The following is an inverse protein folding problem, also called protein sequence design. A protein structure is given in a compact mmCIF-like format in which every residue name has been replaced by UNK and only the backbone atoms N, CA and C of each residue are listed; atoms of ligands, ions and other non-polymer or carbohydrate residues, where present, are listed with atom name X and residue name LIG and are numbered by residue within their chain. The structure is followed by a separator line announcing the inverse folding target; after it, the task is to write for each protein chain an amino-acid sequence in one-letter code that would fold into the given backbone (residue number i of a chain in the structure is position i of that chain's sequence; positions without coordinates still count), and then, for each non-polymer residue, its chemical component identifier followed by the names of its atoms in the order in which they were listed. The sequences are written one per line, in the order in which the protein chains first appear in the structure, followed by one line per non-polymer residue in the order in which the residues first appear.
data_IF_903118127844
#
_entry.id   IF_903118127844
#
_cell.length_a   1.000
_cell.length_b   1.000
_cell.length_c   1.000
_cell.angle_alpha   90.00
_cell.angle_beta   90.00
_cell.angle_gamma   90.00
#
_symmetry.space_group_name_H-M   'P 1'
#
loop_
_entity.id
_entity.type
_entity.pdbx_description
1 polymer ?
#
# COMPACT_ATOMS: atom_id res chain seq x y z
N UNK A 1 -55.13 40.92 29.24
CA UNK A 1 -56.02 41.92 28.76
C UNK A 1 -56.49 41.03 27.14
N UNK A 2 -57.60 40.57 26.84
CA UNK A 2 -58.05 40.48 25.62
C UNK A 2 -57.75 39.98 24.57
N UNK A 3 -57.73 38.75 23.79
CA UNK A 3 -59.23 38.23 22.67
C UNK A 3 -59.00 38.66 21.75
N UNK A 4 -59.32 37.96 20.62
CA UNK A 4 -60.09 37.35 20.10
C UNK A 4 -59.88 36.73 19.15
N UNK A 5 -60.01 35.67 18.40
CA UNK A 5 -61.04 34.83 17.82
C UNK A 5 -61.91 35.28 16.33
N UNK A 6 -61.60 34.53 15.36
CA UNK A 6 -62.59 34.19 14.36
C UNK A 6 -61.88 32.98 13.49
N UNK A 7 -62.07 32.28 13.12
CA UNK A 7 -63.65 31.30 12.18
C UNK A 7 -64.11 31.65 10.68
N UNK A 8 -64.30 30.66 10.26
CA UNK A 8 -65.66 30.35 9.63
C UNK A 8 -65.17 30.44 8.06
N UNK A 9 -65.24 29.70 6.79
CA UNK A 9 -66.75 28.54 6.90
C UNK A 9 -66.10 27.65 5.92
N UNK A 10 -66.38 26.09 5.56
CA UNK A 10 -67.11 25.97 4.19
C UNK A 10 -68.21 26.43 3.46
N UNK A 11 -67.48 25.64 2.14
CA UNK A 11 -68.53 25.43 1.14
C UNK A 11 -68.31 24.20 0.16
N UNK A 12 -68.71 22.85 0.33
CA UNK A 12 -68.84 21.64 -0.16
C UNK A 12 -69.49 22.41 -1.81
N UNK A 13 -68.87 21.31 -2.51
CA UNK A 13 -70.10 20.60 -3.69
C UNK A 13 -69.66 19.51 -4.78
N UNK A 14 -69.70 18.79 -4.79
CA UNK A 14 -69.89 17.51 -5.06
C UNK A 14 -70.00 17.14 -6.62
N UNK A 15 -69.69 16.23 -7.30
CA UNK A 15 -69.90 15.88 -8.79
C UNK A 15 -69.45 14.55 -8.97
N UNK A 16 -70.45 13.28 -8.53
CA UNK A 16 -69.99 12.49 -9.15
C UNK A 16 -70.64 12.09 -10.53
N UNK A 17 -69.40 11.10 -10.76
CA UNK A 17 -69.54 9.93 -11.94
C UNK A 17 -68.61 8.61 -11.96
N UNK A 18 -69.78 8.17 -12.07
CA UNK A 18 -69.70 6.87 -12.26
C UNK A 18 -68.99 6.27 -13.71
N UNK A 19 -68.17 5.67 -13.90
CA UNK A 19 -67.99 4.93 -15.41
C UNK A 19 -66.72 3.81 -14.90
N UNK A 20 -66.66 2.70 -15.41
CA UNK A 20 -66.06 1.35 -15.84
C UNK A 20 -64.61 0.89 -15.90
N UNK A 21 -65.18 -0.27 -15.19
CA UNK A 21 -63.72 -1.59 -14.93
C UNK A 21 -63.01 -1.15 -16.49
N UNK A 22 -61.91 -1.04 -16.25
CA UNK A 22 -60.31 -1.66 -16.46
C UNK A 22 -59.43 -1.79 -15.88
N UNK A 23 -59.24 -3.93 -15.96
CA UNK A 23 -58.27 -4.37 -15.33
C UNK A 23 -56.97 -3.96 -15.81
N UNK A 24 -56.08 -2.90 -15.21
CA UNK A 24 -54.49 -2.37 -15.28
C UNK A 24 -53.89 -3.42 -13.95
N UNK A 25 -52.66 -3.65 -14.65
CA UNK A 25 -52.19 -4.41 -13.35
C UNK A 25 -51.26 -2.91 -12.75
N UNK A 26 -50.93 -2.92 -11.56
CA UNK A 26 -50.07 -2.06 -10.87
C UNK A 26 -48.45 -2.65 -10.62
N UNK A 27 -48.04 -2.03 -12.48
CA UNK A 27 -46.62 -2.47 -12.17
C UNK A 27 -46.47 -1.49 -10.74
N UNK A 28 -45.91 -2.41 -9.74
CA UNK A 28 -44.94 -2.08 -8.54
C UNK A 28 -43.52 -1.20 -9.37
N UNK A 29 -43.33 0.17 -9.30
CA UNK A 29 -42.25 0.65 -9.55
C UNK A 29 -41.38 0.54 -8.70
N UNK A 30 -40.26 -0.62 -8.40
CA UNK A 30 -39.52 -0.86 -7.13
C UNK A 30 -38.25 0.50 -7.62
N UNK A 31 -38.56 1.82 -6.99
CA UNK A 31 -37.65 2.11 -6.50
C UNK A 31 -36.25 1.74 -6.57
N UNK A 32 -35.49 1.78 -7.09
CA UNK A 32 -33.72 1.42 -7.10
C UNK A 32 -33.57 2.18 -6.13
N UNK A 33 -33.44 1.91 -4.71
CA UNK A 33 -32.58 2.65 -3.58
C UNK A 33 -31.30 2.42 -4.13
N UNK A 34 -30.81 3.91 -4.90
CA UNK A 34 -29.45 4.10 -4.95
C UNK A 34 -28.77 3.95 -3.71
N UNK A 35 -27.99 2.93 -3.92
CA UNK A 35 -27.25 2.90 -2.41
C UNK A 35 -26.08 4.12 -2.67
N UNK A 36 -26.08 5.66 -1.79
CA UNK A 36 -25.61 6.11 -1.95
C UNK A 36 -23.90 5.97 -1.23
N UNK A 37 -23.73 5.40 -1.92
CA UNK A 37 -21.96 5.48 -1.38
C UNK A 37 -21.38 6.32 -0.50
N UNK A 38 -21.32 6.25 0.96
CA UNK A 38 -20.96 7.87 1.20
C UNK A 38 -19.78 7.95 2.21
N UNK A 39 -18.81 7.81 1.77
CA UNK A 39 -17.21 7.76 2.80
C UNK A 39 -17.72 8.31 4.63
N UNK A 40 -17.05 7.62 5.39
CA UNK A 40 -17.50 7.89 6.43
C UNK A 40 -16.53 8.80 6.81
N UNK A 41 -17.30 9.46 8.21
CA UNK A 41 -16.76 10.82 8.23
C UNK A 41 -15.43 10.13 9.75
N UNK A 42 -15.24 8.84 9.92
CA UNK A 42 -13.80 8.87 10.87
C UNK A 42 -12.71 8.51 9.75
N UNK A 43 -11.87 9.17 10.37
CA UNK A 43 -10.29 9.10 10.27
C UNK A 43 -10.05 7.87 9.71
N UNK A 44 -8.96 7.49 8.84
CA UNK A 44 -8.45 6.40 7.86
C UNK A 44 -7.04 6.47 8.27
N UNK A 45 -6.45 5.39 9.38
CA UNK A 45 -5.35 5.61 9.87
C UNK A 45 -4.22 4.84 8.97
N UNK A 46 -2.84 5.26 8.06
CA UNK A 46 -2.39 4.61 7.66
C UNK A 46 -0.90 4.76 7.64
N UNK A 47 -0.52 3.68 7.85
CA UNK A 47 0.66 3.13 8.20
C UNK A 47 2.07 3.18 7.70
N UNK A 48 3.05 3.65 7.03
CA UNK A 48 4.01 4.13 6.23
C UNK A 48 5.80 3.27 6.62
N UNK A 49 6.18 3.43 5.66
CA UNK A 49 7.72 3.43 5.84
C UNK A 49 8.48 4.49 4.50
N UNK A 50 9.33 5.43 5.53
CA UNK A 50 9.85 5.62 4.45
C UNK A 50 10.71 5.29 2.84
N UNK A 51 9.76 5.54 2.39
CA UNK A 51 10.02 4.22 1.21
C UNK A 51 8.94 4.92 -0.41
N UNK A 52 9.82 4.55 -1.45
CA UNK A 52 9.00 5.28 -3.23
C UNK A 52 7.61 4.60 -2.44
N UNK A 53 7.19 3.85 -2.32
CA UNK A 53 5.96 3.09 -2.25
C UNK A 53 4.46 4.23 -1.77
N UNK A 54 5.70 4.54 -0.63
CA UNK A 54 4.23 5.46 0.05
C UNK A 54 4.21 7.13 -0.30
N UNK A 55 4.88 7.21 -1.64
CA UNK A 55 4.81 8.72 -2.53
C UNK A 55 3.41 8.94 -2.57
N UNK A 56 2.38 7.80 -3.53
CA UNK A 56 1.48 8.55 -3.63
C UNK A 56 0.34 8.62 -2.38
N UNK A 57 0.64 8.41 -1.64
CA UNK A 57 0.06 8.10 -0.04
C UNK A 57 0.58 9.35 0.48
N UNK A 58 1.52 10.03 0.28
CA UNK A 58 2.02 11.12 1.07
C UNK A 58 1.13 11.86 0.18
N UNK A 59 1.39 12.30 -0.85
CA UNK A 59 1.32 13.06 -1.67
C UNK A 59 -0.30 13.14 -1.95
N UNK A 60 -1.17 12.28 -1.39
CA UNK A 60 -2.91 12.79 -1.59
C UNK A 60 -3.05 13.16 -0.83
N UNK A 61 -2.71 12.48 0.67
CA UNK A 61 -3.03 13.33 1.53
C UNK A 61 -2.17 15.41 1.45
N UNK A 62 -0.98 15.54 1.27
CA UNK A 62 -0.56 16.73 1.59
C UNK A 62 -1.28 17.47 0.26
N UNK A 63 -1.28 17.09 -1.26
CA UNK A 63 -2.23 18.13 -2.31
C UNK A 63 -3.64 17.82 -2.22
N UNK A 64 -4.34 17.28 -0.82
CA UNK A 64 -5.69 17.47 -0.82
C UNK A 64 -6.55 15.98 -1.38
N UNK A 65 -5.61 14.88 -1.92
CA UNK A 65 -6.60 14.67 -2.89
C UNK A 65 -7.79 13.60 -2.47
N UNK A 66 -7.30 13.23 -1.02
CA UNK A 66 -8.34 12.49 0.37
C UNK A 66 -9.35 13.17 0.62
N UNK A 67 -8.75 14.25 0.65
CA UNK A 67 -9.92 15.73 0.81
C UNK A 67 -10.67 15.87 -0.11
N UNK A 68 -10.79 15.40 -1.34
CA UNK A 68 -11.48 15.96 -2.54
C UNK A 68 -12.30 14.52 -2.80
N UNK A 69 -11.69 13.93 -2.12
CA UNK A 69 -12.49 11.93 -2.26
C UNK A 69 -13.85 12.01 -0.62
N UNK A 70 -13.39 13.13 -0.26
CA UNK A 70 -14.26 13.09 1.14
C UNK A 70 -13.62 11.91 2.49
N UNK A 71 -12.59 11.82 2.12
CA UNK A 71 -11.88 10.64 3.23
C UNK A 71 -10.49 11.73 4.03
N UNK A 72 -10.91 11.44 5.02
CA UNK A 72 -10.10 12.11 6.59
C UNK A 72 -8.96 11.03 6.31
N UNK A 73 -7.56 11.31 6.28
CA UNK A 73 -6.58 10.46 6.31
C UNK A 73 -5.36 10.74 7.57
N UNK A 74 -5.06 9.95 7.86
CA UNK A 74 -3.79 10.39 9.11
C UNK A 74 -2.70 9.13 8.73
N UNK A 75 -1.69 9.69 8.80
CA UNK A 75 -0.01 8.98 7.92
C UNK A 75 0.60 8.68 9.34
N UNK A 76 1.22 7.70 9.55
CA UNK A 76 1.86 7.40 10.62
C UNK A 76 3.23 6.60 10.15
N UNK A 77 4.42 7.63 10.10
CA UNK A 77 5.64 6.89 9.93
C UNK A 77 6.04 5.72 11.02
N UNK A 78 6.53 5.06 10.01
CA UNK A 78 7.64 3.74 11.11
C UNK A 78 9.32 3.31 11.10
N UNK A 79 9.95 3.32 11.56
CA UNK A 79 11.44 3.00 11.30
C UNK A 79 11.59 1.74 10.91
N UNK A 80 10.88 1.04 11.06
CA UNK A 80 11.34 -0.52 11.25
C UNK A 80 9.67 -1.27 10.69
N UNK A 81 9.52 -2.30 9.87
CA UNK A 81 8.44 -3.50 9.51
C UNK A 81 7.84 -3.65 11.14
N UNK A 82 8.87 -4.09 11.87
CA UNK A 82 8.34 -4.94 13.06
C UNK A 82 7.84 -3.57 14.32
N UNK A 83 7.87 -2.34 13.98
CA UNK A 83 7.06 -1.12 14.67
C UNK A 83 5.96 -1.26 14.41
N UNK A 84 6.03 -1.21 12.74
CA UNK A 84 4.47 -1.29 12.56
C UNK A 84 3.69 -2.29 12.52
N UNK A 85 4.48 -3.24 12.12
CA UNK A 85 3.33 -4.50 13.09
C UNK A 85 3.14 -4.65 14.46
N UNK A 86 3.63 -4.25 15.16
CA UNK A 86 3.05 -4.08 16.52
C UNK A 86 2.25 -2.85 16.14
N UNK A 87 1.85 -1.85 15.52
CA UNK A 87 1.06 -0.91 15.29
C UNK A 87 -0.62 -1.63 15.30
N UNK A 88 -0.51 -2.50 14.23
CA UNK A 88 -1.24 -3.21 13.16
C UNK A 88 -1.89 -3.83 14.49
N UNK A 89 -1.08 -4.90 15.12
CA UNK A 89 -1.65 -5.42 16.37
C UNK A 89 -2.47 -4.98 17.18
N UNK A 90 -1.66 -3.76 18.00
CA UNK A 90 -2.60 -2.74 18.32
C UNK A 90 -3.49 -2.04 18.18
N UNK A 91 -4.11 -2.38 16.97
CA UNK A 91 -5.06 -1.75 16.18
C UNK A 91 -5.32 -0.06 16.48
N UNK A 92 -4.06 0.48 16.05
CA UNK A 92 -3.28 1.76 15.81
C UNK A 92 -3.40 2.21 14.34
N UNK A 93 -3.65 1.26 13.57
CA UNK A 93 -3.99 1.67 12.08
C UNK A 93 -4.67 0.81 11.67
N UNK A 94 -5.40 1.44 10.62
CA UNK A 94 -6.22 0.52 9.47
C UNK A 94 -5.71 -0.19 8.59
N UNK A 95 -4.71 0.66 7.83
CA UNK A 95 -4.20 0.21 6.56
C UNK A 95 -2.62 0.35 6.85
N UNK A 96 -1.90 -0.44 5.79
CA UNK A 96 -0.32 0.00 5.92
C UNK A 96 -0.13 -0.95 4.54
N UNK A 97 0.93 -0.18 4.29
CA UNK A 97 2.12 -0.75 3.06
C UNK A 97 2.63 -2.17 3.68
N UNK A 98 2.49 -3.02 3.16
CA UNK A 98 3.42 -4.29 3.98
C UNK A 98 3.49 -5.47 3.09
N UNK A 99 4.03 -6.54 2.94
CA UNK A 99 4.38 -7.94 2.09
C UNK A 99 3.24 -8.63 2.26
N UNK A 100 3.17 -9.77 0.99
CA UNK A 100 2.34 -11.02 1.43
C UNK A 100 2.33 -11.76 2.46
N UNK A 101 4.14 -12.50 2.71
CA UNK A 101 4.17 -12.92 3.76
C UNK A 101 3.89 -12.52 5.21
N UNK A 102 3.57 -10.82 5.62
CA UNK A 102 3.31 -10.22 6.37
C UNK A 102 1.83 -10.52 6.85
N UNK A 103 1.08 -10.89 5.74
CA UNK A 103 -0.33 -10.57 5.81
C UNK A 103 -0.82 -12.53 6.01
N UNK A 104 0.40 -13.26 5.53
CA UNK A 104 -0.05 -14.82 5.64
C UNK A 104 0.49 -15.19 6.96
N UNK A 105 0.93 -14.46 7.57
CA UNK A 105 1.61 -14.99 9.15
C UNK A 105 1.07 -13.79 9.98
N UNK A 106 -0.19 -12.84 9.90
CA UNK A 106 -0.99 -12.02 10.33
C UNK A 106 -2.60 -13.18 10.28
N UNK A 107 -2.45 -13.97 9.36
CA UNK A 107 -3.38 -14.82 9.30
C UNK A 107 -3.32 -16.07 10.23
N UNK A 108 -2.34 -16.26 10.50
CA UNK A 108 -1.92 -17.19 11.07
C UNK A 108 -1.93 -17.32 12.72
N UNK A 109 -1.79 -15.97 13.14
CA UNK A 109 -1.72 -15.31 14.29
C UNK A 109 -3.07 -14.74 14.48
N UNK A 110 -4.17 -15.06 13.73
CA UNK A 110 -5.68 -14.38 13.68
C UNK A 110 -5.65 -12.91 13.98
N UNK A 111 -4.79 -12.46 13.40
CA UNK A 111 -4.97 -11.29 13.00
C UNK A 111 -4.93 -10.81 11.49
N UNK A 112 -6.80 -10.50 11.12
CA UNK A 112 -7.41 -10.16 9.79
C UNK A 112 -6.85 -9.18 9.09
N UNK A 113 -6.36 -9.14 8.09
CA UNK A 113 -6.25 -7.80 7.30
C UNK A 113 -6.75 -8.55 5.82
N UNK A 114 -6.85 -7.30 4.97
CA UNK A 114 -7.07 -8.07 3.54
C UNK A 114 -5.72 -6.96 2.36
N UNK A 115 -5.39 -8.06 1.64
CA UNK A 115 -4.55 -7.38 0.25
C UNK A 115 -5.65 -6.71 -0.75
N UNK A 116 -5.46 -5.47 -0.74
CA UNK A 116 -6.68 -4.71 -1.68
C UNK A 116 -5.60 -3.68 -2.94
N UNK A 117 -4.36 -3.96 -2.53
CA UNK A 117 -3.66 -4.00 -3.76
C UNK A 117 -2.02 -4.19 -3.94
N UNK A 118 -1.09 -4.19 -4.96
CA UNK A 118 0.16 -4.07 -4.70
C UNK A 118 0.74 -2.39 -4.91
N UNK A 119 2.45 -2.38 -4.84
CA UNK A 119 3.07 -1.15 -4.82
C UNK A 119 3.86 -0.60 -5.49
N UNK A 120 4.29 0.40 -5.82
CA UNK A 120 5.19 1.01 -6.47
C UNK A 120 6.66 0.03 -5.72
N UNK A 121 7.68 -0.58 -6.16
CA UNK A 121 8.56 -1.51 -5.80
C UNK A 121 9.06 -1.75 -6.75
N UNK A 122 10.71 -1.37 -6.03
CA UNK A 122 12.12 -2.12 -6.99
C UNK A 122 13.19 -2.20 -5.68
N UNK A 123 13.02 -3.22 -5.71
CA UNK A 123 14.12 -3.60 -4.24
C UNK A 123 15.35 -3.80 -4.84
N UNK A 124 17.16 -3.03 -4.20
CA UNK A 124 17.80 -3.36 -4.97
C UNK A 124 19.00 -4.63 -4.10
N UNK A 125 19.45 -5.11 -4.61
CA UNK A 125 20.82 -5.99 -4.18
C UNK A 125 21.66 -4.48 -4.49
N UNK A 126 22.43 -4.20 -3.28
CA UNK A 126 24.07 -3.32 -3.37
C UNK A 126 24.89 -4.03 -2.81
N UNK A 127 26.44 -4.04 -3.05
CA UNK A 127 27.62 -4.52 -2.49
C UNK A 127 28.34 -3.19 -2.42
N UNK A 128 29.19 -3.60 -1.37
CA UNK A 128 29.95 -2.68 -0.27
C UNK A 128 30.74 -2.08 -1.86
N UNK A 129 31.23 -0.78 -1.59
CA UNK A 129 32.18 -0.08 -2.18
C UNK A 129 33.51 -0.51 -2.03
N UNK A 130 33.73 -1.38 -0.93
CA UNK A 130 35.10 -1.64 -0.52
C UNK A 130 35.03 -3.85 -1.21
N UNK A 131 34.14 -4.18 -1.34
CA UNK A 131 33.95 -5.42 -1.94
C UNK A 131 34.41 -5.68 -3.44
N UNK A 132 34.79 -4.63 -4.25
CA UNK A 132 34.91 -4.78 -5.41
C UNK A 132 33.58 -6.05 -6.26
N UNK A 133 32.80 -6.20 -5.58
CA UNK A 133 31.48 -7.24 -6.35
C UNK A 133 30.53 -6.67 -7.24
N UNK A 134 30.47 -6.69 -8.42
CA UNK A 134 29.91 -5.83 -9.15
C UNK A 134 29.03 -7.11 -10.02
N UNK A 135 28.74 -8.39 -9.77
CA UNK A 135 28.10 -9.65 -10.11
C UNK A 135 27.52 -9.68 -8.92
N UNK A 136 26.15 -10.42 -9.30
CA UNK A 136 25.54 -10.92 -8.22
C UNK A 136 25.54 -12.05 -7.74
N UNK A 137 26.14 -13.07 -8.80
CA UNK A 137 27.24 -14.77 -9.12
C UNK A 137 28.25 -14.39 -7.83
N UNK A 138 28.71 -13.46 -7.36
CA UNK A 138 29.49 -13.71 -6.62
C UNK A 138 29.32 -12.86 -4.91
N UNK A 139 28.38 -13.23 -4.82
CA UNK A 139 27.65 -13.09 -3.04
C UNK A 139 27.45 -14.42 -2.83
N UNK A 140 28.35 -15.42 -3.36
CA UNK A 140 28.28 -16.48 -2.55
C UNK A 140 28.73 -16.68 -1.32
N UNK A 141 28.70 -17.47 0.10
CA UNK A 141 29.33 -16.89 0.96
C UNK A 141 29.41 -15.82 1.51
N UNK A 142 28.88 -14.73 1.78
CA UNK A 142 28.80 -13.15 1.47
C UNK A 142 27.66 -13.05 2.67
N UNK A 143 28.08 -11.55 3.19
CA UNK A 143 27.53 -11.45 4.28
C UNK A 143 26.11 -10.47 3.82
N UNK A 144 25.25 -10.54 3.86
CA UNK A 144 23.96 -9.85 3.26
C UNK A 144 23.00 -9.13 4.52
N UNK A 145 23.16 -8.03 4.73
CA UNK A 145 21.85 -7.09 5.60
C UNK A 145 20.92 -6.90 5.04
N UNK A 146 19.74 -7.15 5.77
CA UNK A 146 18.48 -7.06 5.64
C UNK A 146 17.53 -7.72 6.72
N UNK A 147 16.14 -6.89 6.63
CA UNK A 147 15.54 -7.38 7.97
C UNK A 147 14.77 -9.07 7.35
N UNK A 148 15.04 -10.04 8.41
CA UNK A 148 14.47 -11.33 7.72
C UNK A 148 13.25 -11.65 8.31
N UNK A 149 12.50 -12.53 7.33
CA UNK A 149 10.94 -13.05 7.43
C UNK A 149 10.17 -11.82 6.74
N UNK A 150 11.05 -10.98 6.03
CA UNK A 150 10.03 -10.25 4.96
C UNK A 150 10.19 -10.00 3.65
N UNK A 151 9.66 -9.09 2.59
CA UNK A 151 9.75 -9.24 1.69
C UNK A 151 11.79 -8.96 0.86
N UNK A 152 12.39 -8.53 2.05
CA UNK A 152 13.83 -8.18 1.56
C UNK A 152 14.58 -9.67 1.55
N UNK A 153 14.68 -10.71 2.49
CA UNK A 153 15.13 -11.69 2.64
C UNK A 153 13.93 -12.56 1.51
N UNK A 154 12.99 -12.47 1.23
CA UNK A 154 12.51 -13.29 0.23
C UNK A 154 13.02 -13.12 -1.51
N UNK A 155 13.21 -11.46 -1.72
CA UNK A 155 14.08 -10.81 -2.91
C UNK A 155 15.31 -11.68 -3.06
N UNK A 156 16.28 -11.52 -1.97
CA UNK A 156 17.19 -12.02 -1.56
C UNK A 156 17.56 -13.95 -2.04
N UNK A 157 16.00 -14.03 -1.57
CA UNK A 157 16.89 -15.79 -1.74
C UNK A 157 16.07 -16.21 -2.94
N UNK A 158 15.28 -15.33 -3.64
CA UNK A 158 15.05 -15.32 -5.21
C UNK A 158 16.06 -15.50 -5.94
N UNK A 159 17.10 -14.34 -6.06
CA UNK A 159 18.66 -14.27 -6.64
C UNK A 159 19.14 -15.25 -6.45
N UNK A 160 19.53 -15.56 -5.30
CA UNK A 160 20.33 -16.45 -4.73
C UNK A 160 20.01 -17.82 -5.36
N UNK A 161 18.55 -18.57 -5.74
CA UNK A 161 18.22 -19.48 -6.01
C UNK A 161 18.43 -19.75 -7.42
N UNK A 162 18.24 -18.32 -8.26
CA UNK A 162 18.34 -18.36 -9.72
C UNK A 162 19.45 -18.35 -9.82
N UNK A 163 20.54 -18.06 -8.72
CA UNK A 163 22.01 -17.93 -9.48
C UNK A 163 22.86 -18.62 -8.97
N UNK A 164 22.49 -19.67 -8.06
CA UNK A 164 22.50 -20.62 -7.71
C UNK A 164 24.03 -20.19 -6.75
N UNK A 165 23.62 -19.47 -5.78
CA UNK A 165 24.52 -19.33 -4.63
C UNK A 165 23.85 -19.15 -3.31
N UNK A 166 24.42 -19.19 -2.16
CA UNK A 166 23.90 -18.86 -0.30
C UNK A 166 24.31 -17.62 0.11
N UNK A 167 24.06 -17.22 1.18
CA UNK A 167 25.01 -16.03 1.77
C UNK A 167 24.50 -15.81 3.21
N UNK A 168 24.76 -15.41 4.05
CA UNK A 168 24.67 -15.22 5.58
C UNK A 168 23.89 -14.20 5.70
N UNK A 169 22.76 -13.80 5.95
CA UNK A 169 22.06 -12.69 6.90
C UNK A 169 22.47 -12.24 8.18
N UNK A 170 22.71 -10.69 7.86
CA UNK A 170 23.00 -10.26 9.10
C UNK A 170 21.94 -9.17 9.55
N UNK A 171 21.33 -9.76 10.01
CA UNK A 171 19.94 -8.80 10.82
C UNK A 171 19.77 -7.16 11.17
N UNK A 172 20.06 -6.36 10.20
CA UNK A 172 20.24 -5.02 10.78
C UNK A 172 18.71 -4.38 10.55
N UNK A 173 18.62 -4.02 11.54
CA UNK A 173 16.30 -3.59 11.20
C UNK A 173 16.36 -1.78 10.70
N UNK A 174 17.42 -1.36 11.35
CA UNK A 174 17.56 0.10 11.17
C UNK A 174 17.87 0.23 9.78
N UNK A 175 17.59 1.33 8.75
CA UNK A 175 17.61 2.11 7.53
C UNK A 175 18.91 2.21 7.55
N UNK A 176 19.33 3.21 8.51
CA UNK A 176 20.69 4.04 8.55
C UNK A 176 21.92 3.40 9.08
N UNK A 177 21.22 2.48 9.90
CA UNK A 177 22.40 1.42 10.89
C UNK A 177 23.26 0.33 9.36
N UNK A 178 22.12 -0.07 8.83
CA UNK A 178 22.14 -0.70 7.55
C UNK A 178 23.22 -0.05 6.38
N UNK A 179 22.58 0.90 6.10
CA UNK A 179 23.66 1.71 5.00
C UNK A 179 25.51 2.28 5.90
N UNK A 180 25.57 2.57 7.66
CA UNK A 180 26.66 2.34 7.49
C UNK A 180 27.47 1.41 7.77
N UNK A 181 26.61 0.25 7.72
CA UNK A 181 27.45 -1.20 7.90
C UNK A 181 27.79 -1.51 5.92
N UNK A 182 27.47 -1.70 5.29
CA UNK A 182 27.50 -1.51 4.01
C UNK A 182 28.61 -0.61 3.49
N UNK A 183 28.29 1.05 3.57
CA UNK A 183 29.40 1.49 2.98
C UNK A 183 30.41 1.44 4.10
N UNK A 184 30.86 1.06 4.77
CA UNK A 184 31.81 0.94 6.02
C UNK A 184 32.78 -0.58 5.60
N UNK A 185 31.84 -1.08 4.96
CA UNK A 185 32.50 -3.17 4.58
C UNK A 185 32.06 -3.76 5.60
N UNK A 186 31.29 -3.32 6.75
CA UNK A 186 31.08 -4.55 7.26
C UNK A 186 30.36 -5.81 6.99
N UNK A 187 29.75 -5.45 6.21
CA UNK A 187 29.00 -6.33 5.49
C UNK A 187 29.39 -6.32 3.89
N UNK A 188 29.29 -7.36 3.18
CA UNK A 188 29.37 -7.17 1.79
C UNK A 188 28.25 -6.78 1.03
N UNK A 189 26.76 -6.89 1.40
CA UNK A 189 25.61 -6.60 0.49
C UNK A 189 24.67 -6.47 1.35
N UNK A 190 23.71 -5.38 0.82
CA UNK A 190 22.24 -5.14 1.55
C UNK A 190 21.36 -5.02 0.24
N UNK A 191 20.17 -5.38 0.88
CA UNK A 191 18.98 -5.35 0.20
C UNK A 191 18.25 -3.85 0.56
N UNK A 192 17.90 -3.03 -0.53
CA UNK A 192 17.29 -1.92 -0.03
C UNK A 192 16.31 -1.39 -1.14
N UNK A 193 14.94 -0.68 -0.64
CA UNK A 193 14.14 0.38 -1.42
C UNK A 193 14.67 1.29 -1.66
N UNK A 194 14.04 1.58 -2.78
CA UNK A 194 14.05 2.94 -3.21
C UNK A 194 13.63 4.21 -2.41
N UNK A 195 13.99 5.15 -2.28
CA UNK A 195 15.35 6.01 -2.61
C UNK A 195 16.85 5.38 -2.36
N UNK A 196 17.04 4.77 -1.04
CA UNK A 196 17.96 4.71 -0.27
C UNK A 196 19.10 3.62 -1.43
N UNK A 197 18.42 3.11 -2.00
CA UNK A 197 19.03 2.57 -3.15
C UNK A 197 20.48 2.78 -4.15
N UNK A 198 19.61 4.03 -4.64
CA UNK A 198 20.02 5.14 -5.92
C UNK A 198 21.11 5.87 -5.15
N UNK A 199 20.83 6.58 -3.89
CA UNK A 199 21.72 7.17 -2.89
C UNK A 199 23.13 6.60 -2.52
N UNK A 200 22.66 4.97 -2.17
CA UNK A 200 24.19 4.23 -1.66
C UNK A 200 24.77 4.48 -3.09
N UNK A 201 24.50 4.09 -4.60
CA UNK A 201 24.67 3.85 -5.27
C UNK A 201 25.62 5.07 -6.09
N UNK A 202 25.47 6.12 -5.66
CA UNK A 202 25.83 7.20 -6.26
C UNK A 202 27.07 7.71 -5.03
N UNK A 203 27.05 7.22 -3.64
CA UNK A 203 28.22 7.29 -2.78
C UNK A 203 28.93 6.07 -2.66
N UNK A 204 28.91 5.31 -3.94
CA UNK A 204 29.78 4.26 -5.06
C UNK A 204 29.40 2.53 -4.49
N UNK A 205 28.55 2.59 -3.74
CA UNK A 205 28.01 1.37 -3.60
C UNK A 205 27.83 1.01 -5.00
N UNK A 206 27.53 -1.06 -5.19
CA UNK A 206 27.10 -1.21 -6.44
C UNK A 206 25.80 -2.26 -6.86
N UNK A 207 25.30 -1.40 -7.16
CA UNK A 207 23.72 -1.99 -8.12
C UNK A 207 23.95 -3.57 -8.57
N UNK A 208 23.79 -4.89 -8.05
CA UNK A 208 24.07 -6.14 -8.36
C UNK A 208 22.58 -7.02 -9.04
N UNK A 209 21.66 -6.45 -8.72
CA UNK A 209 20.28 -6.78 -8.55
C UNK A 209 19.08 -6.32 -8.85
N UNK A 210 18.20 -5.98 -9.29
CA UNK A 210 16.99 -5.09 -9.22
C UNK A 210 16.05 -6.08 -9.20
N UNK A 211 14.81 -6.32 -8.34
CA UNK A 211 13.44 -7.58 -8.28
C UNK A 211 12.77 -6.79 -9.29
N UNK A 212 12.84 -5.24 -9.98
CA UNK A 212 11.48 -4.79 -10.67
C UNK A 212 12.38 -5.62 -12.26
N UNK A 213 13.55 -5.64 -12.53
CA UNK A 213 14.07 -6.46 -13.50
C UNK A 213 14.28 -7.76 -13.32
N UNK A 214 14.19 -8.41 -12.47
CA UNK A 214 13.92 -9.81 -12.40
C UNK A 214 12.66 -10.45 -12.21
N UNK A 215 11.51 -9.52 -12.32
CA UNK A 215 10.02 -9.21 -11.91
C UNK A 215 9.68 -10.39 -10.78
N UNK A 216 10.30 -9.83 -9.87
CA UNK A 216 9.91 -10.45 -8.16
C UNK A 216 9.26 -9.40 -7.77
N UNK A 217 8.18 -9.96 -6.68
CA UNK A 217 6.88 -8.69 -6.61
C UNK A 217 6.82 -9.04 -5.22
N UNK A 218 5.59 -8.82 -4.67
CA UNK A 218 5.85 -8.89 -3.11
C UNK A 218 5.04 -8.21 -2.54
N UNK A 219 5.21 -6.33 -2.34
CA UNK A 219 4.83 -5.57 -1.82
C UNK A 219 3.48 -5.70 -1.64
N UNK A 220 2.42 -5.03 -0.77
CA UNK A 220 1.33 -4.92 -0.64
C UNK A 220 0.89 -3.39 -0.22
N UNK A 221 -0.38 -3.00 -0.22
CA UNK A 221 -1.36 -2.30 0.55
C UNK A 221 -2.57 -3.40 1.03
N UNK A 222 -1.95 -3.17 2.38
CA UNK A 222 -3.39 -3.80 3.37
C UNK A 222 -4.23 -3.25 4.13
N UNK A 223 -5.63 -3.67 4.28
CA UNK A 223 -6.19 -3.38 5.30
C UNK A 223 -7.25 -4.05 5.74
N UNK A 224 -7.36 -3.76 7.35
CA UNK A 224 -7.94 -4.69 8.53
C UNK A 224 -9.38 -4.88 7.72
N UNK A 225 -9.64 -6.16 7.75
CA UNK A 225 -10.82 -6.81 7.46
C UNK A 225 -12.12 -5.73 7.99
N UNK A 226 -12.04 -5.39 9.26
CA UNK A 226 -13.02 -4.65 9.55
C UNK A 226 -13.26 -3.73 8.63
N UNK A 227 -12.41 -2.72 8.16
CA UNK A 227 -12.44 -1.88 7.37
C UNK A 227 -12.78 -2.16 6.19
N UNK A 228 -12.37 -2.96 5.38
CA UNK A 228 -12.81 -3.86 4.39
C UNK A 228 -14.05 -4.05 3.98
N UNK A 229 -14.89 -4.73 4.96
CA UNK A 229 -16.30 -4.90 5.53
C UNK A 229 -17.15 -3.48 6.37
N UNK A 230 -16.34 -2.74 6.66
CA UNK A 230 -17.47 -2.00 7.63
C UNK A 230 -17.51 -0.71 6.80
N UNK A 231 -16.22 -0.33 6.10
CA UNK A 231 -16.10 0.79 5.26
C UNK A 231 -15.03 0.85 3.80
N UNK A 232 -16.18 -0.20 2.92
CA UNK A 232 -16.08 -0.30 1.78
C UNK A 232 -15.55 0.84 0.49
N UNK A 233 -16.59 2.07 0.73
CA UNK A 233 -16.26 3.25 0.22
C UNK A 233 -15.19 4.17 0.60
N UNK A 234 -14.73 4.20 1.81
CA UNK A 234 -13.41 4.52 2.28
C UNK A 234 -12.05 4.62 1.54
N UNK A 235 -11.79 2.56 0.94
CA UNK A 235 -10.89 1.77 0.77
C UNK A 235 -11.32 2.56 -1.02
N UNK A 236 -12.40 2.50 -1.51
CA UNK A 236 -12.67 3.19 -2.84
C UNK A 236 -11.74 4.43 -2.90
N UNK A 237 -12.22 5.23 -2.11
CA UNK A 237 -12.00 6.76 -2.04
C UNK A 237 -10.45 6.60 -1.72
N UNK A 238 -10.01 6.69 -1.47
CA UNK A 238 -8.40 6.02 -0.76
C UNK A 238 -7.74 5.91 -2.21
N UNK A 239 -7.99 4.60 -3.22
CA UNK A 239 -7.30 4.65 -4.00
C UNK A 239 -7.95 5.48 -5.01
N UNK A 240 -9.26 5.46 -5.35
CA UNK A 240 -9.08 7.14 -6.62
C UNK A 240 -8.29 8.10 -5.82
N UNK A 241 -8.27 8.70 -4.68
CA UNK A 241 -7.18 9.96 -4.45
C UNK A 241 -5.34 8.96 -4.40
N UNK A 242 -5.43 8.21 -4.77
CA UNK A 242 -4.17 7.66 -5.00
C UNK A 242 -3.46 7.61 -5.90
N UNK A 243 -4.48 7.21 -7.12
CA UNK A 243 -4.21 7.23 -8.82
C UNK A 243 -4.43 8.61 -8.89
N UNK A 244 -5.06 9.79 -8.39
CA UNK A 244 -4.97 10.75 -8.57
C UNK A 244 -3.51 11.69 -8.04
N UNK A 245 -2.88 11.23 -6.73
CA UNK A 245 -1.13 11.30 -6.76
C UNK A 245 -0.52 10.78 -7.89
N UNK A 246 -0.68 10.07 -8.33
CA UNK A 246 0.31 8.93 -9.50
C UNK A 246 -0.03 9.99 -10.50
N UNK A 247 -1.17 10.49 -11.22
CA UNK A 247 -0.76 11.31 -12.22
C UNK A 247 -0.34 12.50 -11.88
N UNK A 248 -0.68 13.04 -10.19
CA UNK A 248 0.13 14.14 -9.91
C UNK A 248 1.50 13.80 -10.17
N UNK A 249 2.06 12.84 -9.79
CA UNK A 249 3.38 12.37 -9.89
C UNK A 249 4.11 12.57 -11.46
N UNK A 250 3.60 12.03 -12.07
CA UNK A 250 3.72 11.61 -13.82
C UNK A 250 3.51 13.01 -14.76
N UNK A 251 3.22 13.75 -14.01
CA UNK A 251 3.14 15.07 -14.52
C UNK A 251 3.43 16.43 -14.00
N UNK A 252 4.29 16.39 -13.04
CA UNK A 252 4.58 17.37 -12.19
C UNK A 252 6.33 17.35 -12.34
N UNK A 253 6.71 18.79 -11.89
CA UNK A 253 8.44 18.09 -11.36
C UNK A 253 8.65 18.09 -10.41
N UNK A 254 9.03 16.83 -9.37
CA UNK A 254 9.41 16.53 -8.08
C UNK A 254 10.24 17.23 -7.67
N UNK A 255 10.46 18.44 -7.40
CA UNK A 255 11.03 19.99 -7.03
C UNK A 255 9.61 20.56 -6.71
N UNK A 256 8.66 20.38 -7.48
CA UNK A 256 7.35 21.39 -6.65
C UNK A 256 6.87 20.86 -5.44
N UNK A 257 6.94 19.38 -5.32
CA UNK A 257 6.45 19.09 -3.91
C UNK A 257 8.03 18.36 -3.14
N UNK A 258 9.14 19.23 -3.42
CA UNK A 258 10.21 18.76 -2.65
C UNK A 258 9.84 18.77 -0.60
N UNK A 259 9.36 19.70 -0.26
CA UNK A 259 9.17 20.21 0.57
C UNK A 259 8.03 19.18 1.52
N UNK A 260 7.69 18.73 1.04
CA UNK A 260 6.59 17.49 1.21
C UNK A 260 6.87 16.56 1.23
N UNK A 261 8.15 16.15 0.77
CA UNK A 261 9.04 14.74 0.97
C UNK A 261 9.73 15.11 1.98
N UNK A 262 10.17 16.27 2.28
CA UNK A 262 11.14 16.17 3.40
C UNK A 262 10.65 16.31 4.87
N UNK A 263 9.18 16.84 4.74
CA UNK A 263 8.58 16.74 5.92
C UNK A 263 8.21 15.22 6.37
N UNK A 264 8.60 14.08 5.28
CA UNK A 264 7.99 12.77 5.75
C UNK A 264 9.42 12.11 5.53
N UNK A 265 10.55 13.16 6.01
CA UNK A 265 11.47 12.03 6.25
C UNK A 265 12.64 11.53 5.16
N UNK A 266 11.75 11.98 3.71
CA UNK A 266 12.59 11.66 3.09
C UNK A 266 14.00 12.79 2.88
N UNK A 267 15.14 11.81 1.63
CA UNK A 267 16.37 12.67 1.55
C UNK A 267 16.07 14.15 0.89
N UNK A 268 16.59 15.03 0.62
CA UNK A 268 17.00 15.99 -0.22
C UNK A 268 16.74 15.16 -1.76
N UNK A 269 17.82 14.90 -2.17
CA UNK A 269 17.70 14.20 -3.14
C UNK A 269 17.02 13.29 -3.86
N UNK A 270 15.52 12.91 -3.08
CA UNK A 270 14.47 12.56 -4.07
C UNK A 270 14.11 12.92 -4.90
N UNK A 271 14.02 14.39 -4.76
CA UNK A 271 13.12 15.23 -6.05
C UNK A 271 14.14 14.42 -7.35
N UNK A 272 15.41 14.85 -6.99
CA UNK A 272 16.54 14.46 -8.10
C UNK A 272 16.28 12.74 -8.46
N UNK A 273 16.03 11.92 -7.74
CA UNK A 273 15.87 10.62 -7.85
C UNK A 273 14.50 10.55 -8.81
N UNK A 274 13.75 11.17 -8.47
CA UNK A 274 12.47 10.76 -9.05
C UNK A 274 12.08 11.30 -10.65
N UNK A 275 12.74 12.45 -10.60
CA UNK A 275 13.01 13.52 -11.80
C UNK A 275 13.56 12.76 -13.18
N UNK A 276 15.07 11.53 -12.43
CA UNK A 276 15.89 11.04 -13.44
C UNK A 276 15.05 9.78 -13.65
N UNK A 277 13.74 9.42 -13.24
CA UNK A 277 13.05 8.00 -13.98
C UNK A 277 12.40 8.41 -15.25
N UNK A 278 12.42 7.58 -16.19
CA UNK A 278 11.83 7.63 -17.44
C UNK A 278 10.62 6.96 -17.57
N UNK A 279 10.33 6.82 -16.79
CA UNK A 279 8.89 5.85 -16.85
C UNK A 279 7.88 6.21 -15.98
N UNK A 280 6.61 6.26 -16.13
CA UNK A 280 5.38 6.72 -15.38
C UNK A 280 5.30 5.81 -14.56
N UNK A 281 4.87 6.62 -13.59
CA UNK A 281 4.38 5.53 -12.36
C UNK A 281 3.10 4.93 -12.97
N UNK A 282 3.04 3.86 -12.70
CA UNK A 282 1.25 2.79 -12.71
C UNK A 282 0.48 3.01 -11.29
N UNK A 283 -0.80 3.07 -11.92
CA UNK A 283 -1.85 3.02 -11.38
C UNK A 283 -2.20 1.89 -10.00
N UNK A 284 -2.55 2.00 -8.98
CA UNK A 284 -3.00 0.67 -7.87
C UNK A 284 -3.48 -0.70 -9.03
N UNK A 285 -2.73 -1.18 -8.97
CA UNK A 285 -3.10 -2.49 -9.81
C UNK A 285 -2.72 -4.26 -8.76
N UNK A 286 -3.73 -5.76 -9.16
CA UNK A 286 -3.50 -5.94 -8.25
C UNK A 286 -2.79 -7.05 -7.99
N UNK A 287 -1.64 -7.57 -7.01
CA UNK A 287 -0.58 -8.65 -6.83
C UNK A 287 -1.06 -9.40 -7.62
N UNK A 288 -0.41 -10.31 -8.45
CA UNK A 288 -0.76 -11.31 -9.73
C UNK A 288 -0.84 -12.68 -8.28
N UNK A 289 -1.32 -13.38 -8.90
CA UNK A 289 -1.76 -15.06 -8.01
C UNK A 289 -0.32 -15.61 -8.21
N UNK A 290 0.22 -15.38 -9.48
CA UNK A 290 1.44 -16.14 -9.24
C UNK A 290 2.43 -16.43 -8.12
N UNK A 291 2.72 -14.69 -8.44
CA UNK A 291 3.53 -14.09 -7.34
C UNK A 291 3.05 -14.20 -5.44
N UNK A 292 1.81 -14.05 -5.37
CA UNK A 292 1.41 -14.64 -4.36
C UNK A 292 1.52 -15.92 -3.78
N UNK A 293 1.22 -16.51 -4.84
CA UNK A 293 1.55 -17.95 -4.38
C UNK A 293 2.61 -18.63 -4.07
N UNK A 294 3.88 -18.14 -5.16
CA UNK A 294 5.18 -18.31 -4.95
C UNK A 294 5.69 -18.10 -3.38
N UNK A 295 4.93 -16.63 -3.13
CA UNK A 295 5.63 -16.49 -1.28
C UNK A 295 5.10 -17.35 -0.24
N UNK A 296 3.45 -17.66 -0.49
CA UNK A 296 2.67 -18.25 0.41
C UNK A 296 4.36 -19.58 0.18
N UNK A 297 4.21 -20.18 -0.55
CA UNK A 297 5.30 -21.63 -0.56
C UNK A 297 6.43 -20.76 -0.13
N UNK A 298 7.34 -20.12 -0.28
CA UNK A 298 8.94 -19.12 0.78
C UNK A 298 8.14 -19.65 2.01
N UNK A 299 6.68 -18.80 2.35
CA UNK A 299 6.45 -18.54 3.95
C UNK A 299 6.73 -20.09 4.41
N UNK A 300 5.62 -20.79 3.51
CA UNK A 300 6.16 -22.35 4.49
C UNK A 300 6.79 -22.77 4.60
N UNK A 301 8.10 -22.73 3.96
CA UNK A 301 9.55 -23.04 3.52
C UNK A 301 10.68 -22.55 4.43
N UNK A 302 9.96 -21.14 4.85
CA UNK A 302 10.74 -20.41 6.31
C UNK A 302 10.04 -20.62 7.28
N UNK A 303 9.22 -21.44 7.37
CA UNK A 303 8.01 -22.16 8.74
C UNK A 303 7.68 -20.99 9.10
N UNK A 304 7.32 -19.88 8.51
CA UNK A 304 6.66 -18.94 9.13
C UNK A 304 5.18 -18.96 9.40
N UNK A 305 4.68 -19.40 8.20
CA UNK A 305 3.57 -20.27 8.16
C UNK A 305 3.26 -21.69 7.98
N UNK A 306 2.34 -22.85 8.48
CA UNK A 306 2.16 -23.94 8.86
C UNK A 306 1.36 -24.89 7.48
N UNK A 307 0.24 -23.86 6.66
CA UNK A 307 -0.23 -23.66 5.96
C UNK A 307 -0.82 -23.16 4.25
N UNK A 308 -0.95 -23.70 3.25
CA UNK A 308 -1.08 -22.65 2.56
C UNK A 308 -2.64 -21.63 2.30
N UNK A 309 -2.55 -20.75 2.26
CA UNK A 309 -3.10 -19.52 2.04
C UNK A 309 -3.94 -19.43 0.70
N UNK A 310 -5.47 -19.42 0.14
CA UNK A 310 -5.73 -19.47 -1.54
C UNK A 310 -5.62 -17.74 -1.57
N UNK A 311 -5.37 -17.58 -2.89
CA UNK A 311 -4.86 -15.89 -3.33
C UNK A 311 -6.32 -15.01 -2.81
N UNK A 312 -7.82 -15.92 -3.12
CA UNK A 312 -8.99 -15.30 -2.64
C UNK A 312 -9.24 -15.24 -1.59
N UNK A 313 -8.88 -15.95 -0.35
CA UNK A 313 -8.94 -15.95 0.83
C UNK A 313 -7.87 -15.00 1.32
N UNK A 314 -7.12 -14.06 0.98
CA UNK A 314 -5.83 -12.73 1.67
C UNK A 314 -6.53 -11.61 0.78
N UNK A 315 -6.90 -11.60 -0.56
CA UNK A 315 -7.21 -10.78 -1.31
C UNK A 315 -8.29 -10.05 -1.38
N UNK A 316 -8.58 -8.37 -1.95
CA UNK A 316 -9.55 -7.92 -2.41
C UNK A 316 -9.06 -6.78 -3.22
N UNK A 317 -9.41 -6.91 -4.77
CA UNK A 317 -9.43 -5.57 -5.43
C UNK A 317 -10.71 -5.01 -6.05
N UNK A 318 -12.29 -5.45 -5.63
CA UNK A 318 -12.82 -4.61 -5.86
C UNK A 318 -13.03 -3.05 -5.84
N UNK A 319 -11.75 -2.62 -4.92
CA UNK A 319 -11.73 -1.61 -4.95
C UNK A 319 -10.73 -0.56 -6.31
N UNK A 320 -10.16 -1.22 -6.36
CA UNK A 320 -9.41 -0.55 -7.94
C UNK A 320 -10.47 -1.05 -9.15
N UNK A 321 -9.81 0.22 -10.10
CA UNK A 321 -10.72 0.63 -11.37
C UNK A 321 -9.75 0.39 -12.36
#
# INVERSE_FOLDING_TARGET
MKKIIAACSLLLLGSVVLGACGNDKKEETKESEQVVNKVSDKTLNIGILPAESALPIILAKEEGFFKKQGLDVDIKTFSSPNDRNVAIQAKEIDGTISDVMTEATFKKNGINMTITSGILEDFKVLTSPQSNITDIKKLDDKKVTLVPNFILEYIMDEFAVRNSFTYEIVDIPSFSARSESLMSGKVDAAVYTEPQASMLAEKGAHIVGSSKEAGIKGGTIQFMDTIVKERPDDIKAFYNAYNEAIEFMNSHDAKDYAATLSKYQFPDEMADYINKKKEDYPHASPVLENDFNSIVKWAIKKKQINEEYAYKDLTNFSFLK
#
